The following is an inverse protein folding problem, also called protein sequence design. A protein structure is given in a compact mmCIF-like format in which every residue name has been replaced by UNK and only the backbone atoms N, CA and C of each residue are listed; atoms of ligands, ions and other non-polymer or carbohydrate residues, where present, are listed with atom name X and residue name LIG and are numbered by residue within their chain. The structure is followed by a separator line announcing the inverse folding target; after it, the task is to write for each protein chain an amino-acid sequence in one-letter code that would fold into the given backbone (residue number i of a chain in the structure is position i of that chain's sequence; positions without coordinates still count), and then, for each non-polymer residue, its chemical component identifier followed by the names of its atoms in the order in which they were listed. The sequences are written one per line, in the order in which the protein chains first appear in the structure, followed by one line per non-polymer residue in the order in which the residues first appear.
data_IF_969215615912
#
_entry.id   IF_969215615912
#
_cell.length_a   1.000
_cell.length_b   1.000
_cell.length_c   1.000
_cell.angle_alpha   90.00
_cell.angle_beta   90.00
_cell.angle_gamma   90.00
#
_symmetry.space_group_name_H-M   'P 1'
#
loop_
_entity.id
_entity.type
_entity.pdbx_description
1 polymer ?
#
# COMPACT_ATOMS: atom_id res chain seq x y z
N UNK A 1 71.46 25.71 -27.28
CA UNK A 1 71.75 24.43 -26.89
C UNK A 1 70.51 23.56 -25.93
N UNK A 2 69.17 23.13 -26.40
CA UNK A 2 68.14 22.31 -25.59
C UNK A 2 68.52 21.94 -24.42
N UNK A 3 67.78 21.94 -23.40
CA UNK A 3 67.21 20.85 -22.53
C UNK A 3 65.73 21.16 -22.57
N UNK A 4 64.80 20.67 -23.23
CA UNK A 4 63.23 20.12 -22.89
C UNK A 4 63.48 19.07 -22.31
N UNK A 5 62.20 18.72 -22.07
CA UNK A 5 62.00 17.53 -20.83
C UNK A 5 62.03 17.24 -19.33
N UNK A 6 61.06 17.81 -18.48
CA UNK A 6 60.42 17.02 -17.58
C UNK A 6 59.88 17.72 -16.74
N UNK A 7 58.34 18.23 -17.09
CA UNK A 7 57.97 18.84 -15.83
C UNK A 7 55.97 18.40 -16.41
N UNK A 8 56.07 16.86 -16.69
CA UNK A 8 54.51 16.06 -16.56
C UNK A 8 54.54 15.18 -15.64
N UNK A 9 53.98 15.68 -14.46
CA UNK A 9 53.86 14.83 -13.39
C UNK A 9 52.98 15.49 -12.31
N UNK A 10 52.47 16.61 -12.39
CA UNK A 10 51.69 16.94 -11.30
C UNK A 10 50.29 17.10 -11.39
N UNK A 11 49.43 16.15 -11.55
CA UNK A 11 48.16 16.08 -12.20
C UNK A 11 47.08 15.00 -11.91
N UNK A 12 47.99 14.01 -10.98
CA UNK A 12 47.23 12.87 -10.42
C UNK A 12 47.46 12.12 -9.06
N UNK A 13 47.46 13.44 -8.34
CA UNK A 13 47.66 13.13 -6.59
C UNK A 13 45.72 13.16 -5.73
N UNK A 14 45.39 14.26 -6.65
CA UNK A 14 43.91 15.10 -6.05
C UNK A 14 42.95 13.64 -6.52
N UNK A 15 42.79 12.98 -7.16
CA UNK A 15 41.72 12.09 -7.92
C UNK A 15 41.82 10.98 -7.18
N UNK A 16 42.41 10.52 -6.33
CA UNK A 16 42.56 9.35 -5.75
C UNK A 16 41.72 9.63 -3.93
N UNK A 17 41.68 10.70 -3.74
CA UNK A 17 40.86 10.48 -2.06
C UNK A 17 39.56 10.47 -2.06
N UNK A 18 38.92 10.83 -2.93
CA UNK A 18 37.77 10.78 -2.63
C UNK A 18 36.83 9.34 -3.25
N UNK A 19 37.86 8.71 -3.65
CA UNK A 19 37.32 7.43 -3.67
C UNK A 19 37.28 6.38 -2.89
N UNK A 20 37.92 6.82 -1.36
CA UNK A 20 38.21 5.45 0.22
C UNK A 20 37.12 5.97 0.95
N UNK A 21 36.19 6.59 1.16
CA UNK A 21 35.58 7.28 1.93
C UNK A 21 34.29 5.62 1.76
N UNK A 22 33.83 5.07 0.05
CA UNK A 22 32.96 4.55 -0.23
C UNK A 22 33.53 2.98 -0.41
N UNK A 23 34.12 2.64 1.17
CA UNK A 23 34.27 1.05 1.61
C UNK A 23 33.76 0.86 3.02
N UNK A 24 32.54 -0.09 2.73
CA UNK A 24 32.24 -0.77 3.65
C UNK A 24 31.19 -0.46 4.69
N UNK A 25 29.88 0.24 4.67
CA UNK A 25 28.77 0.03 5.09
C UNK A 25 28.17 -1.09 4.10
N UNK A 26 28.10 -2.50 4.47
CA UNK A 26 27.07 -3.25 4.36
C UNK A 26 25.39 -3.07 4.79
N UNK A 27 24.93 -2.15 4.26
CA UNK A 27 23.74 -2.05 4.64
C UNK A 27 22.68 -3.60 4.57
N UNK A 28 22.82 -3.53 5.93
CA UNK A 28 21.57 -5.45 6.32
C UNK A 28 20.84 -5.11 5.31
N UNK A 29 20.13 -4.77 4.50
CA UNK A 29 19.09 -4.42 3.41
C UNK A 29 18.68 -5.30 2.54
N UNK A 30 17.59 -6.14 2.93
CA UNK A 30 17.16 -6.96 1.62
C UNK A 30 15.71 -6.94 1.01
N UNK A 31 15.62 -7.00 0.02
CA UNK A 31 13.58 -6.91 -0.19
C UNK A 31 12.41 -6.72 0.49
N UNK A 32 12.90 -8.02 1.51
CA UNK A 32 11.62 -8.79 2.66
C UNK A 32 12.20 -7.49 3.85
N UNK A 33 13.21 -7.24 4.11
CA UNK A 33 12.92 -6.20 5.19
C UNK A 33 12.74 -4.41 4.81
N UNK A 34 13.00 -4.19 3.79
CA UNK A 34 12.80 -3.34 3.13
C UNK A 34 10.94 -3.25 3.45
N UNK A 35 10.28 -3.84 3.24
CA UNK A 35 8.72 -4.67 2.87
C UNK A 35 8.37 -3.73 4.46
N UNK A 36 8.71 -4.97 5.29
CA UNK A 36 8.78 -4.36 6.93
C UNK A 36 9.05 -3.13 7.78
N UNK A 37 10.15 -2.40 7.19
CA UNK A 37 10.64 -1.15 7.28
C UNK A 37 9.25 -0.05 6.87
N UNK A 38 9.17 -0.36 5.74
CA UNK A 38 7.69 0.33 4.99
C UNK A 38 6.43 0.38 5.83
N UNK A 39 6.11 -0.47 6.37
CA UNK A 39 4.66 -0.44 6.88
C UNK A 39 5.19 -0.14 8.42
N UNK A 40 6.13 -0.10 8.70
CA UNK A 40 6.56 0.85 10.42
C UNK A 40 7.05 1.95 10.25
N UNK A 41 7.81 2.34 8.97
CA UNK A 41 7.65 3.78 8.59
C UNK A 41 6.08 4.51 8.30
N UNK A 42 5.17 3.86 7.54
CA UNK A 42 3.80 4.23 7.26
C UNK A 42 3.07 3.92 9.17
N UNK A 43 3.18 3.39 9.73
CA UNK A 43 2.26 3.17 11.26
C UNK A 43 3.48 4.38 11.85
N UNK A 44 4.45 5.07 11.57
CA UNK A 44 4.83 5.51 12.38
C UNK A 44 4.80 7.30 12.26
N UNK A 45 3.77 7.81 11.46
CA UNK A 45 3.79 8.89 11.08
C UNK A 45 2.25 9.94 10.94
N UNK A 46 1.43 8.67 11.54
CA UNK A 46 0.05 9.16 11.68
C UNK A 46 -0.14 10.25 13.31
N UNK A 47 -0.42 11.53 12.90
CA UNK A 47 -1.35 12.22 13.51
C UNK A 47 -2.62 12.10 13.09
N UNK A 48 -3.15 11.40 14.08
CA UNK A 48 -4.43 11.66 14.22
C UNK A 48 -5.37 12.78 13.86
N UNK A 49 -5.90 12.61 12.37
CA UNK A 49 -7.14 13.73 11.76
C UNK A 49 -8.06 13.13 12.48
N UNK A 50 -8.47 13.16 13.68
CA UNK A 50 -9.78 13.01 13.47
C UNK A 50 -11.08 13.69 12.40
N UNK A 51 -11.40 13.48 11.53
CA UNK A 51 -12.27 14.77 10.80
C UNK A 51 -13.90 13.76 11.16
N UNK A 52 -14.42 14.73 12.59
CA UNK A 52 -15.78 14.81 12.80
C UNK A 52 -16.62 15.30 11.31
N UNK A 53 -16.80 14.42 11.27
CA UNK A 53 -17.53 14.25 9.70
C UNK A 53 -18.80 14.82 10.23
N UNK A 54 -19.60 15.88 9.96
CA UNK A 54 -21.27 15.84 10.18
C UNK A 54 -22.11 14.59 9.40
N UNK A 55 -22.60 14.17 10.61
CA UNK A 55 -23.93 13.23 10.00
C UNK A 55 -24.83 13.76 8.59
N UNK A 56 -24.83 13.59 7.50
CA UNK A 56 -25.60 14.16 6.72
C UNK A 56 -26.60 12.65 6.48
N UNK A 57 -27.20 13.06 6.53
CA UNK A 57 -28.46 11.83 6.47
C UNK A 57 -28.53 10.79 5.06
N UNK A 58 -27.59 9.55 5.48
CA UNK A 58 -27.31 8.93 4.13
C UNK A 58 -29.06 8.43 3.35
N UNK A 59 -29.11 8.47 2.42
CA UNK A 59 -30.52 8.08 1.67
C UNK A 59 -30.38 6.36 1.69
N UNK A 60 -31.72 6.21 2.25
CA UNK A 60 -32.02 4.60 2.22
C UNK A 60 -31.53 3.98 0.92
N UNK A 61 -31.50 4.66 -0.12
CA UNK A 61 -31.04 3.49 -1.71
C UNK A 61 -29.95 3.39 -1.54
N UNK A 62 -28.69 4.05 -0.76
CA UNK A 62 -27.60 3.85 -0.91
C UNK A 62 -26.72 3.00 0.43
N UNK A 63 -27.62 3.17 1.49
CA UNK A 63 -27.40 1.51 2.28
C UNK A 63 -27.59 0.26 1.73
N UNK A 64 -26.16 -0.57 1.88
CA UNK A 64 -25.65 -1.39 1.37
C UNK A 64 -25.01 -2.27 2.41
N UNK A 65 -24.92 -3.97 2.48
CA UNK A 65 -24.33 -4.24 3.37
C UNK A 65 -23.54 -4.97 2.71
N UNK A 66 -22.27 -5.92 3.76
CA UNK A 66 -21.37 -6.57 3.22
C UNK A 66 -20.95 -7.35 4.39
N UNK A 67 -20.78 -8.91 4.60
CA UNK A 67 -20.30 -9.77 5.38
C UNK A 67 -18.79 -10.38 4.96
N UNK A 68 -18.07 -10.24 5.84
CA UNK A 68 -16.79 -10.58 5.60
C UNK A 68 -16.14 -11.31 6.71
N UNK A 69 -15.68 -12.80 6.87
CA UNK A 69 -15.02 -13.50 7.83
C UNK A 69 -13.50 -13.31 7.55
N UNK A 70 -12.62 -13.01 8.36
CA UNK A 70 -11.06 -12.78 8.12
C UNK A 70 -10.26 -12.91 9.56
N UNK A 71 -10.46 -14.47 10.18
CA UNK A 71 -10.24 -14.00 11.36
C UNK A 71 -10.66 -13.90 12.57
N UNK A 72 -10.14 -13.16 13.81
CA UNK A 72 -10.99 -12.91 15.16
C UNK A 72 -11.23 -11.63 14.63
N UNK A 73 -12.70 -11.41 14.89
CA UNK A 73 -13.75 -10.33 14.55
C UNK A 73 -13.45 -8.79 15.11
N UNK A 74 -12.60 -8.81 16.54
CA UNK A 74 -12.66 -7.49 17.44
C UNK A 74 -11.88 -6.73 16.01
N UNK A 75 -10.53 -7.43 15.80
CA UNK A 75 -9.19 -6.43 15.01
C UNK A 75 -10.31 -6.20 13.43
N UNK A 76 -10.90 -6.73 13.15
CA UNK A 76 -11.50 -6.47 11.88
C UNK A 76 -12.65 -5.15 12.03
N UNK A 77 -13.72 -5.74 12.88
CA UNK A 77 -14.31 -4.60 13.12
C UNK A 77 -13.70 -3.25 13.27
N UNK A 78 -12.77 -3.09 14.26
CA UNK A 78 -12.02 -1.69 14.62
C UNK A 78 -11.74 -1.46 13.71
N UNK A 79 -10.92 -1.70 12.31
CA UNK A 79 -10.14 -1.59 11.27
C UNK A 79 -11.64 -1.27 10.37
N UNK A 80 -12.55 -1.87 9.91
CA UNK A 80 -13.62 -1.41 8.96
C UNK A 80 -14.33 -0.34 9.25
N UNK A 81 -14.32 0.16 10.77
CA UNK A 81 -14.54 1.40 11.38
C UNK A 81 -14.20 2.32 11.50
N UNK A 82 -12.84 2.32 10.45
CA UNK A 82 -11.91 3.71 10.32
C UNK A 82 -11.96 4.14 9.06
N UNK A 83 -12.80 3.72 7.98
CA UNK A 83 -13.15 3.55 6.97
C UNK A 83 -14.00 4.65 6.19
N UNK A 84 -13.56 5.41 5.44
CA UNK A 84 -14.74 6.39 5.28
C UNK A 84 -15.54 5.93 4.26
N UNK A 85 -17.21 6.30 4.67
CA UNK A 85 -18.11 5.81 3.64
C UNK A 85 -18.55 4.33 4.38
N UNK A 86 -18.19 3.76 5.11
CA UNK A 86 -18.13 2.89 6.45
C UNK A 86 -19.13 3.49 7.69
N UNK A 87 -20.66 3.45 7.43
CA UNK A 87 -21.26 3.86 9.01
C UNK A 87 -21.83 2.74 10.02
N UNK A 88 -21.27 1.68 9.94
CA UNK A 88 -21.86 0.62 10.98
C UNK A 88 -20.77 -0.86 10.69
N UNK A 89 -20.59 -1.39 11.47
CA UNK A 89 -19.95 -2.66 11.85
C UNK A 89 -20.17 -3.57 12.98
N UNK A 90 -20.64 -4.48 12.97
CA UNK A 90 -21.19 -5.54 13.70
C UNK A 90 -20.53 -6.88 13.60
N UNK A 91 -20.00 -6.93 14.69
CA UNK A 91 -19.65 -8.86 15.22
C UNK A 91 -20.38 -10.36 15.57
N UNK A 92 -20.59 -10.49 14.67
CA UNK A 92 -21.16 -11.80 14.96
C UNK A 92 -20.62 -13.07 14.01
N UNK A 93 -21.72 -14.05 14.05
CA UNK A 93 -21.20 -15.51 13.17
C UNK A 93 -22.26 -15.54 12.39
N UNK A 94 -21.34 -15.76 10.76
CA UNK A 94 -22.17 -16.81 9.54
C UNK A 94 -21.80 -18.34 8.86
N UNK A 95 -22.82 -18.34 8.13
CA UNK A 95 -23.03 -19.71 7.44
C UNK A 95 -22.54 -20.75 8.27
N UNK A 96 -23.08 -20.89 9.60
CA UNK A 96 -23.13 -22.53 10.48
C UNK A 96 -24.08 -23.07 9.53
N UNK A 97 -24.01 -23.99 10.78
CA UNK A 97 -25.35 -25.27 10.55
C UNK A 97 -26.81 -24.92 11.41
N UNK A 98 -26.48 -23.62 11.95
CA UNK A 98 -28.09 -23.86 12.95
C UNK A 98 -28.38 -21.97 12.97
N UNK A 99 -28.96 -21.88 13.13
CA UNK A 99 -29.37 -20.47 13.09
C UNK A 99 -29.18 -19.80 14.41
N UNK A 100 -28.86 -20.52 15.38
CA UNK A 100 -28.76 -20.12 16.67
C UNK A 100 -27.12 -20.54 17.23
N UNK A 101 -26.62 -19.96 17.43
CA UNK A 101 -25.01 -19.96 18.33
C UNK A 101 -24.75 -18.85 19.50
N UNK A 102 -23.40 -19.07 19.56
CA UNK A 102 -22.76 -18.07 20.57
C UNK A 102 -21.57 -18.11 20.84
N UNK A 103 -20.34 -17.49 21.15
CA UNK A 103 -19.10 -17.54 21.36
C UNK A 103 -18.65 -18.95 21.88
N UNK A 104 -19.51 -19.59 23.14
CA UNK A 104 -19.44 -20.88 23.29
C UNK A 104 -19.60 -22.01 22.42
N UNK A 105 -21.04 -21.72 21.97
CA UNK A 105 -21.20 -22.83 20.77
C UNK A 105 -20.49 -23.08 19.21
N UNK A 106 -19.58 -21.89 19.12
CA UNK A 106 -19.59 -21.11 17.32
C UNK A 106 -18.58 -22.71 16.83
N UNK A 107 -17.85 -23.38 17.82
CA UNK A 107 -16.95 -24.18 17.44
C UNK A 107 -17.81 -25.60 17.37
N UNK A 108 -18.62 -25.59 17.45
CA UNK A 108 -19.70 -26.98 17.47
C UNK A 108 -20.81 -26.79 16.23
N UNK A 109 -21.41 -25.54 16.13
CA UNK A 109 -22.12 -24.84 15.19
C UNK A 109 -21.31 -24.51 13.61
N UNK A 110 -20.23 -24.63 13.46
CA UNK A 110 -19.45 -24.55 12.21
C UNK A 110 -19.79 -22.87 12.22
N UNK A 111 -20.29 -22.25 12.55
CA UNK A 111 -20.33 -20.58 12.19
C UNK A 111 -18.63 -19.97 12.00
N UNK A 112 -18.61 -19.18 10.86
CA UNK A 112 -16.99 -18.10 11.15
C UNK A 112 -17.67 -17.26 12.06
N UNK A 113 -16.77 -16.40 12.58
CA UNK A 113 -16.19 -15.26 13.04
C UNK A 113 -16.32 -14.16 12.18
N UNK A 114 -17.32 -13.28 11.77
CA UNK A 114 -17.89 -11.81 10.63
C UNK A 114 -18.29 -11.00 10.88
N UNK A 115 -17.85 -10.20 10.32
CA UNK A 115 -18.48 -8.81 10.64
C UNK A 115 -19.20 -8.26 9.21
N UNK A 116 -20.40 -8.06 9.91
CA UNK A 116 -21.82 -7.13 8.80
C UNK A 116 -21.22 -5.30 9.01
N UNK A 117 -21.10 -5.31 7.72
CA UNK A 117 -20.07 -3.79 7.28
C UNK A 117 -21.40 -3.28 6.68
N UNK A 118 -22.11 -2.25 7.58
CA UNK A 118 -22.57 -1.26 6.50
C UNK A 118 -22.15 -0.19 6.43
N UNK A 119 -22.54 0.23 4.74
CA UNK A 119 -21.67 0.96 3.92
C UNK A 119 -23.02 2.03 3.33
N UNK A 120 -22.34 3.78 3.05
CA UNK A 120 -22.59 4.49 1.70
C UNK A 120 -21.91 3.98 0.57
N UNK A 121 -22.90 3.77 -0.42
CA UNK A 121 -22.68 2.96 -1.65
C UNK A 121 -22.55 4.22 -2.61
N UNK A 122 -22.82 5.42 -2.40
CA UNK A 122 -21.98 6.29 -2.97
C UNK A 122 -20.97 6.95 -2.63
N UNK A 123 -20.42 6.72 -1.67
CA UNK A 123 -18.39 6.49 -1.02
C UNK A 123 -17.65 5.39 -1.56
N UNK A 124 -18.20 4.55 -1.02
CA UNK A 124 -17.48 3.03 -0.82
C UNK A 124 -18.35 2.10 -1.80
N UNK A 125 -17.80 0.92 -2.61
CA UNK A 125 -18.25 0.15 -3.30
C UNK A 125 -17.97 -1.32 -2.61
N UNK A 126 -17.94 -2.07 -2.69
CA UNK A 126 -17.67 -3.81 -2.73
C UNK A 126 -16.11 -3.77 -3.20
N UNK A 127 -16.04 -3.71 -4.16
CA UNK A 127 -14.70 -3.57 -4.98
C UNK A 127 -13.68 -2.99 -3.91
N UNK A 128 -13.87 -1.56 -3.45
CA UNK A 128 -12.98 -1.28 -2.78
C UNK A 128 -13.35 -1.72 -0.92
N UNK A 129 -13.93 -1.92 -0.34
CA UNK A 129 -14.46 -3.17 0.75
C UNK A 129 -13.66 -4.20 0.64
N UNK A 130 -13.56 -4.99 -0.61
CA UNK A 130 -12.69 -6.31 -0.33
C UNK A 130 -11.09 -5.92 -0.91
N UNK A 131 -10.75 -4.89 -1.10
CA UNK A 131 -9.65 -4.31 -1.37
C UNK A 131 -9.17 -4.31 -0.10
N UNK A 132 -9.52 -3.28 1.26
CA UNK A 132 -9.22 -3.62 2.46
C UNK A 132 -9.38 -4.63 3.29
N UNK A 133 -10.32 -5.14 2.83
CA UNK A 133 -10.04 -6.88 3.64
C UNK A 133 -9.03 -7.61 3.29
N UNK A 134 -8.44 -7.42 1.61
CA UNK A 134 -7.36 -8.26 0.96
C UNK A 134 -5.92 -7.69 1.52
N UNK A 135 -5.88 -6.39 2.27
CA UNK A 135 -4.74 -5.33 3.00
C UNK A 135 -4.60 -6.25 4.42
N UNK A 136 -5.68 -6.80 4.89
CA UNK A 136 -5.07 -7.35 6.41
C UNK A 136 -5.43 -8.56 6.40
N UNK A 137 -6.04 -9.61 5.71
CA UNK A 137 -5.90 -11.19 5.71
C UNK A 137 -5.06 -11.54 4.99
N UNK A 138 -4.39 -12.77 5.36
CA UNK A 138 -3.47 -13.70 4.46
C UNK A 138 -5.02 -14.64 3.86
N UNK A 139 -4.68 -14.53 2.72
CA UNK A 139 -5.96 -15.34 1.68
C UNK A 139 -5.63 -16.75 1.40
N UNK A 140 -4.28 -16.77 1.81
CA UNK A 140 -3.53 -18.23 1.64
C UNK A 140 -3.80 -19.04 2.81
N UNK A 141 -3.78 -18.71 3.74
CA UNK A 141 -4.14 -19.28 5.19
C UNK A 141 -5.50 -20.15 4.92
N UNK A 142 -5.33 -21.27 5.66
CA UNK A 142 -6.64 -22.65 5.73
C UNK A 142 -6.93 -22.04 7.29
N UNK A 143 -8.03 -21.59 7.60
CA UNK A 143 -8.97 -22.02 8.93
C UNK A 143 -7.79 -21.13 9.99
N UNK A 144 -7.30 -20.01 9.55
CA UNK A 144 -6.28 -19.32 10.60
C UNK A 144 -5.97 -18.29 9.75
N UNK A 145 -6.48 -17.17 11.01
CA UNK A 145 -5.49 -15.30 10.82
C UNK A 145 -4.39 -15.40 12.00
N UNK A 146 -3.62 -15.10 12.20
CA UNK A 146 -2.36 -14.78 13.04
C UNK A 146 -2.00 -15.59 13.90
N UNK A 147 -2.64 -15.84 15.16
CA UNK A 147 -2.46 -17.20 16.57
C UNK A 147 -3.18 -17.90 16.28
N UNK A 148 -4.68 -17.22 16.12
CA UNK A 148 -6.27 -17.72 15.79
C UNK A 148 -6.33 -18.90 14.77
N UNK A 149 -6.36 -20.23 15.39
CA UNK A 149 -6.66 -21.47 14.69
C UNK A 149 -8.15 -22.07 14.80
N UNK A 150 -8.81 -22.21 13.98
CA UNK A 150 -9.78 -23.49 13.89
C UNK A 150 -10.72 -22.56 12.76
N UNK A 151 -11.88 -23.51 12.43
CA UNK A 151 -13.03 -22.96 11.28
C UNK A 151 -13.89 -22.05 11.43
N UNK A 152 -13.77 -21.34 12.78
CA UNK A 152 -14.59 -20.46 12.73
C UNK A 152 -13.43 -19.02 12.52
N UNK A 153 -12.39 -18.95 12.12
CA UNK A 153 -11.16 -18.23 11.61
C UNK A 153 -10.73 -18.24 10.31
N UNK A 154 -11.31 -19.06 9.64
CA UNK A 154 -11.51 -19.14 8.27
C UNK A 154 -11.97 -17.83 7.49
N UNK A 155 -11.67 -17.90 6.35
CA UNK A 155 -11.63 -16.20 5.48
C UNK A 155 -12.74 -16.70 4.90
N UNK A 156 -13.37 -15.68 4.69
CA UNK A 156 -14.87 -15.50 4.06
C UNK A 156 -15.60 -14.65 3.16
N UNK A 157 -15.93 -14.23 2.05
CA UNK A 157 -16.92 -13.33 1.78
C UNK A 157 -18.46 -13.86 1.66
N UNK A 158 -19.51 -12.94 2.24
CA UNK A 158 -20.31 -13.79 2.29
C UNK A 158 -21.83 -12.52 1.62
N UNK A 159 -22.30 -13.17 0.29
CA UNK A 159 -23.02 -12.07 -0.22
C UNK A 159 -24.43 -12.40 -0.11
N UNK A 160 -25.10 -11.26 -0.39
CA UNK A 160 -26.27 -11.70 -0.49
C UNK A 160 -27.17 -11.06 -1.54
N UNK A 161 -26.44 -10.39 -2.80
CA UNK A 161 -27.17 -10.63 -3.93
C UNK A 161 -25.77 -11.20 -5.22
N UNK A 162 -26.35 -11.56 -6.15
CA UNK A 162 -25.53 -11.76 -7.30
C UNK A 162 -24.62 -10.97 -8.01
N UNK A 163 -24.93 -9.56 -7.97
CA UNK A 163 -23.88 -8.66 -8.36
C UNK A 163 -22.83 -8.47 -7.81
N UNK A 164 -22.88 -8.28 -6.28
CA UNK A 164 -21.87 -8.47 -5.63
C UNK A 164 -20.94 -9.73 -5.33
N UNK A 165 -21.39 -10.72 -5.65
CA UNK A 165 -20.74 -12.35 -5.84
C UNK A 165 -19.66 -11.80 -7.08
N UNK A 166 -20.23 -11.24 -8.28
CA UNK A 166 -19.76 -10.94 -9.48
C UNK A 166 -18.24 -9.95 -9.15
N UNK A 167 -18.37 -8.58 -8.36
CA UNK A 167 -17.58 -8.14 -7.94
C UNK A 167 -16.46 -8.78 -6.99
N UNK A 168 -17.16 -9.48 -5.81
CA UNK A 168 -16.35 -10.25 -5.51
C UNK A 168 -15.31 -11.99 -6.26
N UNK A 169 -16.04 -12.22 -7.21
CA UNK A 169 -14.96 -12.82 -7.95
C UNK A 169 -14.39 -12.64 -8.97
N UNK A 170 -14.40 -11.45 -9.44
CA UNK A 170 -13.35 -10.63 -10.04
C UNK A 170 -12.14 -10.37 -9.08
N UNK A 171 -12.31 -9.86 -8.39
CA UNK A 171 -11.11 -9.22 -7.11
C UNK A 171 -10.64 -10.14 -6.39
N UNK A 172 -11.37 -11.29 -6.41
CA UNK A 172 -10.42 -12.74 -5.88
C UNK A 172 -9.60 -13.30 -7.12
N UNK A 173 -10.07 -13.31 -8.23
CA UNK A 173 -9.11 -13.38 -9.43
C UNK A 173 -8.08 -12.92 -9.33
N UNK A 174 -8.43 -11.47 -9.67
CA UNK A 174 -7.05 -10.79 -9.39
C UNK A 174 -6.02 -11.04 -8.66
N UNK A 175 -6.56 -11.00 -7.35
CA UNK A 175 -5.55 -11.51 -5.99
C UNK A 175 -4.91 -12.83 -5.96
N UNK A 176 -5.72 -13.60 -6.84
CA UNK A 176 -5.02 -14.79 -7.17
C UNK A 176 -3.72 -14.92 -8.54
N UNK A 177 -4.28 -14.07 -9.01
CA UNK A 177 -3.12 -13.69 -10.36
C UNK A 177 -2.00 -13.01 -9.70
N UNK A 178 -2.25 -11.83 -8.70
CA UNK A 178 -1.02 -11.77 -8.09
C UNK A 178 -0.54 -12.18 -7.35
N UNK A 179 -0.83 -13.24 -6.70
CA UNK A 179 -0.46 -14.11 -5.60
C UNK A 179 0.35 -15.35 -6.20
N UNK A 180 -0.37 -15.77 -7.54
CA UNK A 180 0.28 -16.87 -8.05
C UNK A 180 -0.37 -18.34 -7.72
N UNK A 181 -0.83 -18.13 -6.65
CA UNK A 181 -1.68 -18.80 -6.07
C UNK A 181 -3.06 -18.93 -5.76
N UNK A 182 -4.05 -19.90 -5.60
CA UNK A 182 -5.53 -20.01 -5.51
C UNK A 182 -5.55 -20.12 -3.77
N UNK A 183 -6.50 -18.78 -3.67
CA UNK A 183 -6.86 -18.56 -2.55
C UNK A 183 -7.40 -19.42 -1.29
N UNK A 184 -7.37 -19.72 -0.08
CA UNK A 184 -8.32 -19.77 1.17
C UNK A 184 -9.88 -19.47 0.49
N UNK A 185 -9.74 -17.96 0.75
CA UNK A 185 -11.01 -17.46 1.09
C UNK A 185 -12.22 -17.92 0.02
N UNK A 186 -12.75 -18.17 1.30
CA UNK A 186 -14.50 -18.92 0.46
C UNK A 186 -15.24 -18.07 0.18
N UNK A 187 -15.93 -17.89 -1.53
CA UNK A 187 -17.54 -17.00 -1.68
C UNK A 187 -18.74 -17.96 -1.47
N UNK A 188 -19.50 -17.40 -0.58
CA UNK A 188 -20.93 -18.25 -0.44
C UNK A 188 -21.74 -17.24 -0.33
N UNK A 189 -22.78 -17.62 -0.95
CA UNK A 189 -24.37 -16.62 -0.15
C UNK A 189 -24.35 -16.91 1.09
N UNK A 190 -24.73 -15.80 1.83
CA UNK A 190 -25.07 -15.76 3.15
C UNK A 190 -26.08 -16.56 3.42
N UNK A 191 -26.01 -17.11 4.49
CA UNK A 191 -27.19 -18.59 4.90
C UNK A 191 -28.22 -18.13 5.93
N UNK A 192 -26.84 -17.84 6.97
CA UNK A 192 -27.34 -16.96 8.44
C UNK A 192 -26.20 -16.32 8.92
N UNK A 193 -26.76 -15.34 9.64
CA UNK A 193 -25.90 -14.64 10.69
C UNK A 193 -26.60 -14.20 12.13
N UNK A 194 -25.81 -14.84 13.00
CA UNK A 194 -25.93 -14.41 14.05
C UNK A 194 -25.25 -13.66 15.07
N UNK A 195 -25.88 -12.30 15.38
CA UNK A 195 -24.99 -11.28 16.07
C UNK A 195 -24.34 -11.87 17.51
N UNK A 196 -23.03 -11.68 17.37
CA UNK A 196 -22.43 -11.63 18.58
C UNK A 196 -22.51 -11.15 19.92
N UNK A 197 -22.47 -11.52 21.10
CA UNK A 197 -23.01 -10.79 22.50
C UNK A 197 -22.51 -9.50 22.61
N UNK A 198 -22.98 -8.41 23.09
CA UNK A 198 -22.70 -7.51 23.65
C UNK A 198 -21.40 -6.76 24.40
N UNK A 199 -20.52 -8.03 24.90
CA UNK A 199 -19.33 -7.99 25.45
C UNK A 199 -18.04 -8.25 23.80
N UNK A 200 -19.08 -8.41 23.05
CA UNK A 200 -17.64 -8.53 21.37
C UNK A 200 -17.90 -7.19 20.51
N UNK A 201 -19.27 -6.44 20.72
CA UNK A 201 -19.46 -5.19 19.44
C UNK A 201 -18.40 -4.34 20.34
N UNK A 202 -17.82 -3.39 19.00
CA UNK A 202 -16.55 -2.59 19.72
C UNK A 202 -15.65 -2.95 20.57
N UNK A 203 -15.00 -4.22 20.25
CA UNK A 203 -14.45 -4.56 21.57
C UNK A 203 -12.98 -3.95 21.83
N UNK A 204 -12.22 -3.48 20.87
CA UNK A 204 -11.11 -2.70 20.82
C UNK A 204 -11.26 -1.20 21.67
N UNK A 205 -12.66 -0.90 21.13
CA UNK A 205 -13.24 0.73 21.57
C UNK A 205 -12.77 0.24 22.96
N UNK A 206 -13.81 -0.92 23.64
CA UNK A 206 -14.08 -0.99 24.91
C UNK A 206 -12.44 -1.37 25.70
N UNK A 207 -11.73 -2.14 25.10
CA UNK A 207 -10.57 -2.47 25.38
C UNK A 207 -9.41 -1.85 24.60
N UNK A 208 -9.00 -0.89 24.29
CA UNK A 208 -7.86 -0.32 23.61
C UNK A 208 -6.62 -1.02 23.49
N UNK A 209 -5.68 -1.68 24.34
CA UNK A 209 -5.23 -2.96 24.42
C UNK A 209 -5.30 -4.21 24.48
N UNK A 210 -6.55 -4.45 24.32
CA UNK A 210 -7.00 -6.13 24.05
C UNK A 210 -6.47 -6.61 22.57
N UNK A 211 -6.61 -8.08 22.31
CA UNK A 211 -6.23 -8.74 21.65
C UNK A 211 -6.36 -8.21 20.68
N UNK A 212 -5.37 -7.97 19.05
CA UNK A 212 -5.49 -7.49 17.95
C UNK A 212 -4.32 -7.88 16.81
N UNK A 213 -4.71 -9.31 16.17
CA UNK A 213 -3.71 -9.30 15.05
C UNK A 213 -3.23 -8.64 13.88
N UNK A 214 -4.51 -7.87 13.66
CA UNK A 214 -4.30 -7.12 12.52
C UNK A 214 -3.63 -5.66 12.83
N UNK A 215 -2.95 -4.55 12.13
CA UNK A 215 -2.38 -3.05 11.87
C UNK A 215 -3.49 -2.52 11.87
N UNK A 216 -4.52 -2.31 12.66
CA UNK A 216 -5.36 -1.12 12.52
C UNK A 216 -4.63 0.41 11.65
N UNK A 217 -3.96 0.57 11.99
CA UNK A 217 -3.16 1.80 10.80
C UNK A 217 -3.83 1.46 9.14
N UNK A 218 -3.25 0.38 9.07
CA UNK A 218 -3.75 0.53 7.68
C UNK A 218 -5.01 0.77 6.81
N UNK A 219 -6.14 1.11 7.65
CA UNK A 219 -7.41 2.06 7.64
C UNK A 219 -7.24 3.22 6.90
N UNK A 220 -6.13 3.84 7.52
CA UNK A 220 -5.71 5.35 7.33
C UNK A 220 -4.61 5.32 5.76
N UNK A 221 -3.94 4.58 5.19
CA UNK A 221 -3.16 4.18 4.17
C UNK A 221 -4.45 4.57 2.81
N UNK A 222 -3.74 5.15 1.91
CA UNK A 222 -4.75 5.53 0.94
C UNK A 222 -4.78 4.23 0.30
N UNK A 223 -6.53 3.68 -0.53
CA UNK A 223 -6.61 2.54 -1.19
C UNK A 223 -6.25 2.99 -2.56
N UNK A 224 -5.41 2.44 -3.28
CA UNK A 224 -5.04 2.80 -4.46
C UNK A 224 -5.53 1.74 -5.49
N UNK A 225 -6.61 1.54 -6.01
CA UNK A 225 -7.31 1.05 -7.08
C UNK A 225 -6.08 0.60 -8.14
N UNK A 226 -5.42 -0.40 -8.35
CA UNK A 226 -4.23 -0.80 -9.17
C UNK A 226 -5.28 -0.69 -10.68
N UNK A 227 -6.46 -1.38 -10.43
CA UNK A 227 -6.96 -1.25 -12.13
C UNK A 227 -7.46 -0.53 -12.68
N UNK A 228 -7.21 0.80 -12.06
CA UNK A 228 -7.39 2.43 -12.77
C UNK A 228 -6.31 2.71 -13.22
N UNK A 229 -5.11 2.21 -13.04
CA UNK A 229 -3.83 2.50 -13.81
C UNK A 229 -3.44 1.17 -14.32
N UNK A 230 -3.55 0.04 -15.48
CA UNK A 230 -3.49 -0.39 -16.15
C UNK A 230 -2.03 -0.19 -17.21
N UNK A 231 -1.15 -0.74 -16.70
CA UNK A 231 0.23 -0.65 -17.83
C UNK A 231 -0.02 -0.59 -19.29
N UNK A 232 0.12 0.33 -19.70
CA UNK A 232 -0.03 0.44 -21.24
C UNK A 232 1.10 -0.61 -22.17
N UNK A 233 0.99 -0.82 -23.49
CA UNK A 233 1.71 -1.67 -23.99
C UNK A 233 2.69 -1.41 -24.77
N UNK A 234 4.26 -2.14 -24.82
CA UNK A 234 5.35 -2.12 -25.05
C UNK A 234 5.47 -0.87 -26.11
N UNK A 235 4.37 -0.92 -27.14
CA UNK A 235 4.17 -0.07 -28.30
C UNK A 235 3.68 1.24 -27.63
N UNK A 236 2.84 1.46 -26.74
CA UNK A 236 2.41 2.67 -26.40
C UNK A 236 3.75 3.35 -25.49
N UNK A 237 3.66 2.76 -24.66
CA UNK A 237 5.24 3.20 -24.04
C UNK A 237 5.86 3.84 -24.89
N UNK A 238 6.18 3.10 -25.52
CA UNK A 238 7.45 3.85 -27.04
C UNK A 238 7.03 5.10 -27.26
N UNK A 239 5.80 5.45 -27.23
CA UNK A 239 5.28 6.52 -28.30
C UNK A 239 4.53 7.60 -27.07
N UNK A 240 3.99 7.28 -26.10
CA UNK A 240 4.20 8.41 -25.22
C UNK A 240 5.05 8.85 -24.54
N UNK A 241 6.01 7.77 -23.41
CA UNK A 241 7.17 8.35 -23.26
C UNK A 241 8.19 9.03 -23.96
N UNK A 242 9.16 10.21 -23.25
CA UNK A 242 10.25 10.73 -24.02
C UNK A 242 10.97 9.78 -23.86
N UNK A 243 12.52 9.73 -24.85
CA UNK A 243 13.63 9.03 -24.51
C UNK A 243 14.19 8.49 -23.47
N UNK A 244 14.21 9.58 -22.59
CA UNK A 244 14.65 9.34 -20.84
C UNK A 244 13.92 8.73 -20.18
N UNK A 245 12.50 9.15 -20.26
CA UNK A 245 11.51 8.89 -19.32
C UNK A 245 11.57 7.44 -19.57
N UNK A 246 11.45 6.93 -21.03
CA UNK A 246 12.12 5.31 -21.41
C UNK A 246 12.70 4.63 -21.44
N UNK A 247 14.26 4.93 -21.38
CA UNK A 247 15.28 4.27 -21.26
C UNK A 247 15.63 4.45 -19.46
N UNK A 248 15.07 5.09 -18.71
CA UNK A 248 14.88 4.89 -17.02
C UNK A 248 13.89 4.08 -16.50
N UNK A 249 12.61 4.57 -17.39
CA UNK A 249 11.40 3.29 -16.31
C UNK A 249 11.38 2.32 -17.30
N UNK A 250 11.78 1.97 -18.37
CA UNK A 250 11.93 0.39 -18.86
C UNK A 250 13.69 -0.44 -19.03
N UNK A 251 14.37 0.36 -19.00
CA UNK A 251 15.71 -0.12 -19.42
C UNK A 251 16.59 0.10 -17.99
N UNK A 252 16.13 0.43 -16.87
CA UNK A 252 16.67 0.72 -15.68
C UNK A 252 17.74 1.61 -15.06
N UNK A 253 17.66 2.62 -16.44
CA UNK A 253 18.41 4.17 -16.98
C UNK A 253 18.36 5.05 -15.34
N UNK A 254 19.43 5.52 -15.14
CA UNK A 254 19.21 6.12 -14.12
C UNK A 254 19.98 7.90 -14.50
N UNK A 255 18.68 9.00 -14.60
CA UNK A 255 19.15 10.04 -14.76
C UNK A 255 20.02 11.18 -14.18
N UNK A 256 20.55 12.29 -14.81
CA UNK A 256 21.43 12.72 -13.93
C UNK A 256 21.17 13.49 -12.94
N UNK A 257 22.17 13.65 -11.81
CA UNK A 257 22.03 14.36 -10.93
C UNK A 257 22.05 16.02 -10.52
N UNK A 258 21.13 16.27 -10.23
CA UNK A 258 20.42 18.20 -10.28
C UNK A 258 20.16 18.31 -11.35
N UNK A 259 20.41 17.73 -12.36
CA UNK A 259 19.89 18.07 -13.62
C UNK A 259 18.72 17.04 -14.28
N UNK A 260 17.70 17.37 -13.40
CA UNK A 260 16.56 16.56 -13.49
C UNK A 260 15.20 18.00 -13.23
N UNK A 261 13.79 17.35 -13.25
CA UNK A 261 12.74 18.46 -12.97
C UNK A 261 12.29 18.53 -11.73
N UNK A 262 12.74 17.43 -10.57
CA UNK A 262 11.64 17.20 -9.63
C UNK A 262 13.14 17.18 -8.01
N UNK A 263 14.40 17.45 -8.32
CA UNK A 263 15.29 16.86 -7.22
C UNK A 263 14.92 18.66 -6.13
N UNK A 264 14.86 19.93 -6.78
CA UNK A 264 14.65 20.68 -5.87
C UNK A 264 12.84 21.36 -5.83
N UNK A 265 11.76 20.09 -6.08
CA UNK A 265 10.17 20.63 -6.24
C UNK A 265 9.96 20.50 -4.40
N UNK A 266 9.37 21.65 -4.54
CA UNK A 266 8.68 21.20 -2.80
C UNK A 266 6.80 21.75 -3.16
N UNK A 267 6.84 21.87 -4.21
CA UNK A 267 4.84 22.60 -4.35
C UNK A 267 4.15 21.21 -3.33
N UNK A 268 3.13 21.52 -3.16
CA UNK A 268 2.36 20.68 -2.79
C UNK A 268 1.50 19.62 -3.96
N UNK A 269 1.77 18.25 -3.50
CA UNK A 269 1.48 17.65 -4.57
C UNK A 269 1.18 16.31 -4.41
N UNK A 270 1.00 15.18 -5.72
CA UNK A 270 1.60 13.91 -5.48
C UNK A 270 2.58 13.90 -6.57
N UNK A 271 3.33 12.70 -6.69
CA UNK A 271 3.86 12.14 -7.53
C UNK A 271 3.10 10.54 -7.94
N UNK A 272 2.91 10.68 -9.47
CA UNK A 272 2.51 9.24 -10.33
C UNK A 272 3.62 8.51 -10.80
N UNK A 273 3.14 7.41 -11.09
CA UNK A 273 4.65 6.73 -12.30
C UNK A 273 4.09 7.46 -13.67
N UNK A 274 4.87 8.10 -14.18
CA UNK A 274 5.26 8.39 -15.70
C UNK A 274 4.01 7.75 -16.74
N UNK A 275 4.31 6.18 -16.62
CA UNK A 275 3.61 5.09 -17.38
C UNK A 275 2.48 4.88 -17.47
N UNK A 276 1.93 4.53 -15.65
CA UNK A 276 0.54 4.49 -15.85
C UNK A 276 -0.39 5.65 -15.14
N UNK A 277 -0.20 6.41 -14.48
CA UNK A 277 -0.69 7.45 -13.35
C UNK A 277 -1.15 7.14 -12.11
N UNK A 278 -0.16 5.72 -11.91
CA UNK A 278 -0.18 5.33 -10.35
C UNK A 278 0.25 6.40 -9.74
N UNK A 279 -0.40 6.35 -8.38
CA UNK A 279 0.09 7.47 -7.36
C UNK A 279 1.43 6.64 -6.34
N UNK A 280 2.38 7.57 -6.58
CA UNK A 280 3.74 6.45 -6.27
C UNK A 280 4.06 7.33 -4.52
N UNK A 281 3.82 8.46 -4.62
CA UNK A 281 4.89 9.52 -3.62
C UNK A 281 4.01 10.80 -3.29
N UNK A 282 3.88 11.05 -2.09
CA UNK A 282 3.17 12.31 -1.32
C UNK A 282 4.20 13.32 -1.24
N UNK A 283 4.06 14.45 -1.45
CA UNK A 283 5.39 15.97 -1.41
C UNK A 283 4.99 15.82 0.11
N UNK A 284 4.60 15.45 0.95
CA UNK A 284 4.78 15.61 2.79
C UNK A 284 5.73 14.63 3.08
N UNK A 285 6.15 13.30 2.32
CA UNK A 285 7.03 12.85 2.57
C UNK A 285 8.17 13.06 2.00
N UNK A 286 8.24 14.04 0.59
CA UNK A 286 9.54 14.67 0.00
C UNK A 286 10.23 15.45 1.08
N UNK A 287 12.06 15.34 0.81
CA UNK A 287 12.85 15.91 1.70
C UNK A 287 13.98 15.92 0.64
N UNK A 288 14.66 17.35 1.05
CA UNK A 288 15.88 17.38 0.61
C UNK A 288 17.13 16.56 1.25
N UNK A 289 17.80 15.78 -0.05
CA UNK A 289 18.84 14.59 0.66
C UNK A 289 20.38 14.94 0.43
N UNK A 290 20.41 15.99 -0.58
CA UNK A 290 21.44 16.52 -1.19
C UNK A 290 22.49 15.34 -1.73
N UNK A 291 21.55 14.60 -2.33
CA UNK A 291 22.03 13.71 -3.41
C UNK A 291 21.62 13.74 -5.39
N UNK A 292 20.91 14.70 -5.38
CA UNK A 292 20.30 15.73 -6.97
C UNK A 292 19.36 14.32 -7.31
N UNK A 293 18.51 13.69 -6.68
CA UNK A 293 17.38 12.87 -7.46
C UNK A 293 16.41 13.45 -6.30
N UNK A 294 15.22 13.58 -6.91
CA UNK A 294 14.06 13.85 -5.79
C UNK A 294 14.21 12.63 -4.62
N UNK A 295 13.67 13.09 -3.40
CA UNK A 295 14.09 11.69 -2.32
C UNK A 295 12.63 12.07 -1.76
N UNK A 296 12.14 10.36 -0.82
CA UNK A 296 10.96 10.50 -0.01
C UNK A 296 11.24 9.79 1.31
N UNK A 297 10.86 9.95 1.76
CA UNK A 297 10.75 8.87 3.11
C UNK A 297 10.02 7.69 3.24
N UNK A 298 8.65 7.52 2.23
CA UNK A 298 7.96 6.40 2.15
C UNK A 298 7.16 6.73 0.97
N UNK A 299 6.91 5.30 -0.02
CA UNK A 299 5.72 5.62 -1.04
C UNK A 299 4.49 6.48 -0.45
N UNK A 300 3.87 6.40 -0.80
CA UNK A 300 1.88 7.27 -0.56
C UNK A 300 1.02 5.89 0.29
N UNK A 301 1.45 4.84 -0.43
CA UNK A 301 0.73 3.48 0.33
C UNK A 301 1.71 2.65 0.21
N UNK A 302 2.17 1.42 1.16
CA UNK A 302 3.09 0.46 0.87
C UNK A 302 2.31 -0.84 -0.30
N UNK A 303 1.33 -0.29 -0.53
CA UNK A 303 0.82 -1.73 -1.78
C UNK A 303 1.74 -1.27 -3.08
N UNK A 304 1.94 0.13 -3.69
CA UNK A 304 2.14 1.11 -4.71
C UNK A 304 3.87 0.49 -5.45
N UNK A 305 4.80 0.29 -4.45
CA UNK A 305 5.60 -0.27 -4.59
C UNK A 305 6.02 -1.89 -4.33
N UNK A 306 7.19 -2.05 -5.24
CA UNK A 306 7.90 -3.58 -5.33
C UNK A 306 9.07 -3.41 -5.17
N UNK A 307 9.91 -4.19 -4.44
CA UNK A 307 11.02 -4.50 -4.36
C UNK A 307 11.88 -5.23 -5.07
N UNK A 308 13.15 -5.37 -5.60
CA UNK A 308 14.10 -6.20 -6.16
C UNK A 308 15.34 -5.75 -5.57
N UNK A 309 16.27 -6.89 -5.29
CA UNK A 309 17.35 -6.74 -4.98
C UNK A 309 18.26 -6.43 -6.59
N UNK A 310 19.52 -4.99 -6.38
CA UNK A 310 20.28 -5.30 -7.51
C UNK A 310 21.54 -5.53 -7.15
N UNK A 311 22.11 -5.83 -7.89
CA UNK A 311 23.59 -6.38 -7.54
C UNK A 311 24.77 -5.66 -8.37
N UNK A 312 23.92 -4.94 -9.66
CA UNK A 312 24.79 -3.92 -10.73
C UNK A 312 25.41 -3.28 -10.22
N UNK A 313 26.84 -2.94 -10.83
CA UNK A 313 27.73 -2.09 -10.62
C UNK A 313 29.09 -2.34 -9.26
N UNK A 314 28.58 -3.99 -9.14
CA UNK A 314 29.11 -4.48 -7.94
C UNK A 314 29.23 -3.57 -6.63
N UNK A 315 28.14 -3.52 -6.50
CA UNK A 315 27.14 -2.92 -5.65
C UNK A 315 26.06 -3.85 -4.93
N UNK A 316 25.18 -3.50 -3.80
CA UNK A 316 24.06 -4.13 -3.43
C UNK A 316 22.87 -3.06 -2.78
N UNK A 317 22.10 -2.59 -3.78
CA UNK A 317 20.87 -1.76 -3.35
C UNK A 317 19.75 -3.07 -3.43
N UNK A 318 18.37 -2.29 -3.18
CA UNK A 318 17.17 -2.13 -3.53
C UNK A 318 17.09 -1.63 -4.10
N UNK A 319 16.32 -2.29 -5.66
CA UNK A 319 15.55 -1.51 -6.50
C UNK A 319 14.48 -1.32 -6.17
N UNK A 320 13.79 0.16 -6.30
CA UNK A 320 12.36 0.15 -6.51
C UNK A 320 11.74 0.16 -7.41
N UNK A 321 10.49 -0.38 -7.58
CA UNK A 321 9.80 0.02 -9.02
C UNK A 321 8.33 -0.21 -8.36
N UNK A 322 7.46 0.63 -9.55
CA UNK A 322 5.65 0.95 -9.43
C UNK A 322 5.00 -0.76 -9.44
N UNK A 323 3.92 -0.65 -9.14
CA UNK A 323 3.18 -2.11 -8.81
C UNK A 323 2.72 -2.29 -10.02
N UNK A 324 1.86 -1.36 -10.45
CA UNK A 324 1.33 -1.56 -11.93
C UNK A 324 1.88 -1.64 -13.17
N UNK A 325 3.01 -0.52 -13.56
CA UNK A 325 3.80 -0.13 -14.41
C UNK A 325 4.75 -1.53 -15.02
N UNK A 326 5.46 -1.94 -12.75
CA UNK A 326 6.69 -2.27 -13.25
C UNK A 326 7.87 -1.73 -13.53
N UNK A 327 7.61 -0.16 -13.59
CA UNK A 327 8.33 0.85 -13.82
C UNK A 327 9.63 0.79 -13.66
N UNK A 328 10.83 1.07 -13.83
CA UNK A 328 12.15 1.25 -12.59
C UNK A 328 11.53 2.56 -12.32
N UNK A 329 11.63 2.50 -11.06
CA UNK A 329 11.78 4.30 -10.37
C UNK A 329 13.50 4.53 -9.73
N UNK A 330 14.17 3.49 -9.31
CA UNK A 330 15.00 4.23 -8.49
C UNK A 330 15.23 3.01 -7.55
N UNK A 331 16.29 3.49 -6.42
CA UNK A 331 16.57 2.57 -5.14
C UNK A 331 16.25 3.33 -3.91
N UNK A 332 15.78 2.16 -2.60
CA UNK A 332 15.70 2.77 -1.67
C UNK A 332 17.13 2.52 -0.85
N UNK A 333 17.44 3.27 0.04
CA UNK A 333 18.56 3.33 1.14
C UNK A 333 18.11 3.45 2.59
N UNK A 334 18.95 3.25 3.42
CA UNK A 334 18.84 3.27 4.89
C UNK A 334 19.58 4.32 5.53
N UNK A 335 19.54 4.98 4.67
CA UNK A 335 20.53 6.64 5.25
C UNK A 335 19.67 8.09 5.19
N UNK A 336 18.09 7.30 5.73
CA UNK A 336 17.58 8.79 5.31
C UNK A 336 16.66 9.13 6.85
N UNK A 337 16.24 10.01 7.31
CA UNK A 337 15.59 10.59 8.69
C UNK A 337 15.44 9.79 9.60
N UNK A 338 16.09 9.13 10.36
CA UNK A 338 15.75 8.35 11.56
C UNK A 338 14.04 8.75 12.20
N UNK A 339 14.00 9.98 12.68
CA UNK A 339 12.42 10.44 12.74
C UNK A 339 11.75 10.31 12.22
N UNK A 340 11.95 9.82 10.71
CA UNK A 340 10.56 9.28 9.38
C UNK A 340 11.10 8.05 9.08
N UNK A 341 11.25 6.96 9.95
CA UNK A 341 11.67 5.55 9.76
C UNK A 341 12.72 5.35 8.80
N UNK A 342 13.89 6.08 8.65
CA UNK A 342 15.41 6.00 8.10
C UNK A 342 15.52 5.57 6.90
N UNK A 343 14.56 6.02 6.28
CA UNK A 343 14.35 4.93 4.58
C UNK A 343 14.64 6.14 4.07
N UNK A 344 15.26 6.11 2.54
CA UNK A 344 15.25 6.87 1.59
C UNK A 344 15.31 6.72 -0.01
N UNK A 345 14.22 6.75 -0.24
CA UNK A 345 13.67 6.74 -1.63
C UNK A 345 14.13 7.66 -2.57
N UNK A 346 15.03 7.39 -3.29
CA UNK A 346 15.94 8.03 -3.99
C UNK A 346 15.38 7.92 -5.92
N UNK A 347 15.00 8.23 -6.22
CA UNK A 347 13.93 8.41 -7.68
C UNK A 347 14.33 9.11 -8.39
N UNK A 348 14.24 8.60 -9.55
CA UNK A 348 13.86 9.21 -11.25
C UNK A 348 13.24 10.31 -11.06
N UNK A 349 13.34 11.57 -11.63
CA UNK A 349 12.02 12.42 -11.86
C UNK A 349 11.16 11.87 -13.08
N UNK A 350 12.51 11.63 -14.32
CA UNK A 350 11.95 10.94 -15.72
C UNK A 350 11.43 9.77 -15.34
N UNK A 351 10.82 9.00 -14.32
CA UNK A 351 9.92 7.72 -14.03
C UNK A 351 8.98 8.23 -13.28
N UNK A 352 8.38 9.38 -12.65
CA UNK A 352 7.48 9.71 -11.85
C UNK A 352 7.11 11.31 -13.08
N UNK A 353 5.01 12.10 -12.69
CA UNK A 353 5.69 13.11 -13.18
C UNK A 353 4.21 13.71 -12.03
N UNK A 354 4.75 15.20 -11.31
CA UNK A 354 4.14 15.94 -10.69
C UNK A 354 3.24 16.21 -10.88
N UNK A 355 1.99 16.16 -9.70
CA UNK A 355 0.58 16.60 -9.77
C UNK A 355 0.48 17.59 -8.65
N UNK A 356 0.15 19.01 -9.06
CA UNK A 356 -0.11 19.69 -8.17
C UNK A 356 -1.44 19.76 -7.57
N UNK A 357 -1.50 20.32 -6.10
CA UNK A 357 -3.01 19.78 -5.26
C UNK A 357 -3.95 20.25 -6.04
N UNK A 358 -3.56 21.60 -6.29
CA UNK A 358 -4.62 22.23 -6.66
C UNK A 358 -5.45 21.87 -7.90
N UNK A 359 -4.75 20.82 -8.85
CA UNK A 359 -5.03 20.08 -9.90
C UNK A 359 -5.57 18.96 -9.62
N UNK A 360 -4.92 18.12 -8.29
CA UNK A 360 -5.73 16.93 -8.16
C UNK A 360 -7.12 16.35 -8.29
N UNK A 361 -8.30 17.20 -7.78
CA UNK A 361 -9.16 16.95 -7.85
C UNK A 361 -9.33 16.98 -9.63
N UNK A 362 -9.47 17.44 -10.45
CA UNK A 362 -9.69 17.84 -11.92
C UNK A 362 -9.09 17.00 -13.03
N UNK A 363 -7.74 16.10 -11.96
CA UNK A 363 -7.45 15.02 -12.65
C UNK A 363 -7.39 13.52 -11.93
N UNK A 364 -8.47 13.77 -11.31
CA UNK A 364 -9.03 11.99 -11.01
C UNK A 364 -8.38 11.73 -9.47
N UNK A 365 -7.34 12.72 -8.94
CA UNK A 365 -6.61 12.16 -7.71
C UNK A 365 -7.50 13.06 -6.46
N UNK A 366 -8.57 13.31 -6.45
CA UNK A 366 -9.17 13.80 -5.58
C UNK A 366 -9.49 13.26 -4.22
N UNK A 367 -9.40 12.09 -3.81
CA UNK A 367 -9.59 11.04 -3.18
C UNK A 367 -8.29 11.10 -2.31
N UNK A 368 -7.05 11.43 -2.83
CA UNK A 368 -5.61 11.59 -2.38
C UNK A 368 -5.12 13.24 -1.60
N UNK A 369 -6.24 14.00 -1.45
CA UNK A 369 -5.97 15.08 -0.93
C UNK A 369 -5.66 15.22 0.46
N UNK A 370 -6.40 14.50 1.31
CA UNK A 370 -5.80 14.13 2.87
C UNK A 370 -4.66 13.98 2.68
N UNK A 371 -3.64 13.42 1.95
CA UNK A 371 -2.71 12.78 2.27
C UNK A 371 -1.45 13.42 1.05
N UNK A 372 -1.84 14.78 0.92
CA UNK A 372 -0.98 16.33 0.80
C UNK A 372 -1.01 17.40 1.83
N UNK A 373 -2.21 17.44 2.71
CA UNK A 373 -2.44 18.43 2.96
C UNK A 373 -1.30 18.79 4.61
#
# INVERSE_FOLDING_TARGET
MDKRYLLTGLIAVLGVITLVWWRTSHSGLTAQNIESRVEAALAANTTSSSSTSSKEEVKAENLKTLYLAGGCFWGLEAYFEQIDGVLDVESGYANGTSDITNYTLIGQTDHAETVKITYDASKLDVRQLLLYYFRVVDPLSLNKQGNDEGRQYRTGIYYESEEDKAVAQAVMKEKANELGQELKVELEPLKNYVKAEEEHQDYLTKHPNGYCHIDLKKAQDPLIDVSLYPKPSDQELKEKLSPAQYAVTQENNTEQAFSNQYWDNKEPGIYVDVATGEPLFSSKDKYDSGCGWPSFTKPISADVARYKEDTSFNMRRIEVRSRSGNSHLGHVFDDGPKDKGGLRYCINSASITFIPKDQMESKGYGYLLPYVE
#
